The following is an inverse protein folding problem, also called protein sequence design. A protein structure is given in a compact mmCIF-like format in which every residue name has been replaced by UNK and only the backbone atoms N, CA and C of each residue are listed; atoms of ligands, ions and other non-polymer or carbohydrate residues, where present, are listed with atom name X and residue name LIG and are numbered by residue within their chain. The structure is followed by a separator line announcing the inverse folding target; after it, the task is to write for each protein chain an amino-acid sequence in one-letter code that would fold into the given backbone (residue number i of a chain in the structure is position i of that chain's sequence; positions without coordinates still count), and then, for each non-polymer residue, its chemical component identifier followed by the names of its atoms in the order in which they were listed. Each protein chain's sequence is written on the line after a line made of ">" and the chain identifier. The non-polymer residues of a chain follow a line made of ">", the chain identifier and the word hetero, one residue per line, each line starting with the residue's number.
data_IF_021905304268
#
_entry.id   IF_021905304268
#
_cell.length_a   1.000
_cell.length_b   1.000
_cell.length_c   1.000
_cell.angle_alpha   90.00
_cell.angle_beta   90.00
_cell.angle_gamma   90.00
#
_symmetry.space_group_name_H-M   'P 1'
#
loop_
_entity.id
_entity.type
_entity.pdbx_description
1 polymer ?
#
# COMPACT_ATOMS: atom_id res chain seq x y z
N UNK A 1 -4.18 22.70 -13.63
CA UNK A 1 -4.72 21.55 -14.09
C UNK A 1 -4.08 20.88 -15.18
N UNK A 2 -3.47 19.52 -15.21
CA UNK A 2 -3.09 19.12 -16.62
C UNK A 2 -3.96 18.97 -17.48
N UNK A 3 -5.04 18.46 -17.55
CA UNK A 3 -6.05 18.86 -18.99
C UNK A 3 -6.13 20.42 -19.23
N UNK A 4 -5.87 21.56 -19.08
CA UNK A 4 -5.38 22.73 -19.39
C UNK A 4 -4.25 23.47 -20.11
N UNK A 5 -3.47 23.25 -19.12
CA UNK A 5 -2.18 23.44 -19.53
C UNK A 5 -0.75 23.39 -18.69
N UNK A 6 -1.37 22.19 -17.71
CA UNK A 6 -0.43 21.83 -16.75
C UNK A 6 0.17 20.07 -17.02
N UNK A 7 -0.27 19.74 -18.47
CA UNK A 7 0.77 18.48 -18.90
C UNK A 7 1.93 19.14 -19.69
N UNK A 8 3.14 18.26 -19.97
CA UNK A 8 4.19 18.54 -20.32
C UNK A 8 5.09 17.38 -20.79
N UNK A 9 5.87 16.88 -21.36
CA UNK A 9 6.37 15.83 -22.11
C UNK A 9 7.35 15.14 -21.15
N UNK A 10 7.71 15.93 -20.11
CA UNK A 10 8.59 15.42 -19.16
C UNK A 10 7.91 14.06 -18.02
N UNK A 11 6.79 15.21 -17.88
CA UNK A 11 5.63 13.99 -17.14
C UNK A 11 4.78 12.73 -18.04
N UNK A 12 4.96 12.76 -19.09
CA UNK A 12 4.11 11.88 -20.14
C UNK A 12 5.35 10.81 -20.09
N UNK A 13 6.63 11.04 -20.27
CA UNK A 13 7.83 10.47 -20.57
C UNK A 13 8.53 10.02 -19.04
N UNK A 14 8.05 10.12 -17.89
CA UNK A 14 7.47 9.70 -16.91
C UNK A 14 6.57 8.40 -16.19
N UNK A 15 5.38 8.54 -16.83
CA UNK A 15 4.26 7.71 -16.93
C UNK A 15 5.03 6.23 -17.85
N UNK A 16 5.54 6.95 -19.30
CA UNK A 16 6.01 5.83 -20.06
C UNK A 16 7.04 5.07 -19.34
N UNK A 17 8.37 5.81 -19.02
CA UNK A 17 8.98 4.94 -18.09
C UNK A 17 8.65 4.25 -17.08
N UNK A 18 7.76 4.61 -16.23
CA UNK A 18 6.90 3.39 -15.18
C UNK A 18 6.21 2.83 -15.77
N UNK A 19 5.62 2.61 -16.42
CA UNK A 19 4.64 1.88 -17.22
C UNK A 19 6.02 0.70 -17.96
N UNK A 20 7.00 1.27 -18.23
CA UNK A 20 8.06 0.25 -19.33
C UNK A 20 8.51 -0.56 -18.26
N UNK A 21 9.04 0.07 -16.72
CA UNK A 21 9.87 -0.88 -15.85
C UNK A 21 8.91 -2.04 -15.34
N UNK A 22 7.29 -1.61 -14.88
CA UNK A 22 6.74 -2.68 -14.52
C UNK A 22 6.07 -3.75 -16.41
N UNK A 23 6.69 -3.51 -16.85
CA UNK A 23 6.28 -3.83 -18.20
C UNK A 23 4.29 -4.02 -18.76
N UNK A 24 4.10 -3.21 -18.34
CA UNK A 24 2.80 -2.74 -17.78
C UNK A 24 2.41 -1.84 -19.13
N UNK A 25 0.63 -1.98 -19.44
CA UNK A 25 0.44 -1.58 -20.87
C UNK A 25 0.14 0.15 -20.94
N UNK A 26 0.07 0.37 -19.70
CA UNK A 26 0.37 2.31 -19.28
C UNK A 26 0.17 2.29 -17.85
N UNK A 27 0.56 3.57 -17.44
CA UNK A 27 0.70 4.16 -16.35
C UNK A 27 -0.17 5.69 -16.43
N UNK A 28 -0.73 6.16 -15.14
CA UNK A 28 -0.70 7.34 -15.15
C UNK A 28 -0.97 8.06 -13.54
N UNK A 29 -0.43 9.61 -14.00
CA UNK A 29 0.27 9.67 -12.44
C UNK A 29 -0.66 10.46 -11.88
N UNK A 30 -0.81 10.36 -10.42
CA UNK A 30 -2.15 11.23 -9.49
C UNK A 30 -0.95 12.23 -8.41
N UNK A 31 -1.61 13.29 -7.95
CA UNK A 31 -0.63 13.81 -6.95
C UNK A 31 -0.53 13.17 -5.06
N UNK A 32 -1.25 12.33 -5.25
CA UNK A 32 -0.99 11.35 -4.08
C UNK A 32 -1.64 9.83 -4.42
N UNK A 33 -1.35 8.95 -3.46
CA UNK A 33 -2.26 7.55 -3.20
C UNK A 33 -3.44 7.78 -3.01
N UNK A 34 -3.93 9.08 -2.31
CA UNK A 34 -4.98 8.99 -1.82
C UNK A 34 -5.81 9.41 -2.97
N UNK A 35 -5.97 10.42 -3.54
CA UNK A 35 -5.98 11.35 -4.70
C UNK A 35 -6.28 9.91 -5.81
N UNK A 36 -5.48 8.80 -6.37
CA UNK A 36 -5.66 7.88 -6.80
C UNK A 36 -6.65 7.41 -6.42
N UNK A 37 -6.64 6.74 -5.44
CA UNK A 37 -7.55 5.56 -4.86
C UNK A 37 -9.35 6.23 -5.09
N UNK A 38 -8.74 7.60 -4.19
CA UNK A 38 -10.77 8.52 -4.64
C UNK A 38 -10.79 8.38 -6.39
N UNK A 39 -9.96 8.74 -7.32
CA UNK A 39 -10.28 8.43 -8.17
C UNK A 39 -10.49 7.41 -9.53
N UNK A 40 -9.73 6.38 -8.74
CA UNK A 40 -9.99 5.15 -9.53
C UNK A 40 -11.40 4.04 -9.34
N UNK A 41 -11.35 4.21 -8.14
CA UNK A 41 -12.76 3.13 -7.44
C UNK A 41 -13.85 3.53 -8.10
N UNK A 42 -14.02 5.13 -8.36
CA UNK A 42 -15.54 5.27 -9.03
C UNK A 42 -15.50 5.65 -10.72
N UNK A 43 -14.77 4.97 -11.14
CA UNK A 43 -13.99 5.01 -12.67
C UNK A 43 -14.47 3.74 -13.15
N UNK A 44 -14.03 2.67 -12.25
CA UNK A 44 -14.07 1.50 -12.92
C UNK A 44 -15.39 0.79 -12.00
N UNK A 45 -15.91 0.75 -11.43
CA UNK A 45 -17.30 0.23 -10.71
C UNK A 45 -18.72 1.62 -11.03
N UNK A 46 -19.68 0.95 -10.79
CA UNK A 46 -21.10 0.95 -10.61
C UNK A 46 -21.99 1.01 -10.04
N UNK A 47 -23.16 0.75 -9.49
CA UNK A 47 -24.22 0.75 -9.11
C UNK A 47 -24.26 -0.76 -9.11
N UNK A 48 -23.79 -1.46 -10.29
CA UNK A 48 -24.30 -2.93 -10.97
C UNK A 48 -23.03 -3.77 -10.14
N UNK A 49 -21.99 -3.00 -9.81
CA UNK A 49 -20.96 -3.91 -9.36
C UNK A 49 -20.82 -4.09 -7.82
N UNK A 50 -20.16 -4.77 -6.85
CA UNK A 50 -20.10 -5.03 -6.00
C UNK A 50 -18.41 -5.20 -5.40
N UNK A 51 -17.95 -4.59 -4.49
CA UNK A 51 -16.96 -4.69 -4.23
C UNK A 51 -16.46 -5.22 -2.79
N UNK A 52 -15.48 -6.12 -3.00
CA UNK A 52 -15.15 -6.98 -2.16
C UNK A 52 -14.01 -6.72 -1.08
N UNK A 53 -13.76 -5.94 -0.30
CA UNK A 53 -12.40 -5.56 0.26
C UNK A 53 -12.22 -5.78 1.63
N UNK A 54 -10.82 -6.51 1.78
CA UNK A 54 -10.79 -6.45 3.26
C UNK A 54 -10.82 -6.02 3.71
N UNK A 55 -11.11 -5.98 5.46
CA UNK A 55 -11.30 -5.00 6.22
C UNK A 55 -10.52 -4.39 6.94
N UNK A 56 -9.18 -4.34 6.92
CA UNK A 56 -8.24 -3.66 7.53
C UNK A 56 -7.06 -2.19 5.64
N UNK A 57 -8.61 -2.37 4.83
CA UNK A 57 -7.71 -1.43 3.91
C UNK A 57 -7.86 0.11 4.18
N UNK A 58 -6.73 0.93 3.72
CA UNK A 58 -6.85 2.03 3.85
C UNK A 58 -7.92 3.19 3.61
N UNK A 59 -8.21 4.17 4.51
CA UNK A 59 -9.29 5.08 4.76
C UNK A 59 -9.37 5.73 3.14
N UNK A 60 -8.19 5.68 2.29
CA UNK A 60 -8.72 5.96 0.82
C UNK A 60 -9.36 5.28 -0.32
N UNK A 61 -9.17 4.10 0.14
CA UNK A 61 -9.76 3.06 -0.79
C UNK A 61 -11.24 3.08 -0.16
N UNK A 62 -11.24 3.12 1.18
CA UNK A 62 -13.07 3.04 1.87
C UNK A 62 -13.46 4.21 1.44
N UNK A 63 -12.94 5.35 1.09
CA UNK A 63 -13.61 6.92 0.41
C UNK A 63 -14.00 6.48 -0.84
N UNK A 64 -12.68 5.85 -1.72
CA UNK A 64 -13.04 5.65 -2.95
C UNK A 64 -14.52 4.70 -3.09
N UNK A 65 -14.56 3.84 -2.56
CA UNK A 65 -15.45 2.96 -2.12
C UNK A 65 -16.85 3.38 -2.25
N UNK A 66 -16.64 4.47 -1.20
CA UNK A 66 -18.29 5.37 -1.11
C UNK A 66 -18.69 6.60 -1.75
N UNK A 67 -17.33 7.10 -2.63
CA UNK A 67 -17.44 7.90 -3.60
C UNK A 67 -18.52 7.16 -4.94
N UNK A 68 -18.30 5.83 -5.22
CA UNK A 68 -18.41 4.84 -6.07
C UNK A 68 -19.88 4.67 -6.33
N UNK A 69 -20.53 4.56 -5.26
CA UNK A 69 -21.58 4.28 -5.36
C UNK A 69 -21.92 2.59 -5.42
N UNK A 70 -21.31 1.87 -5.74
CA UNK A 70 -20.98 0.70 -5.97
C UNK A 70 -21.58 -0.12 -4.36
N UNK A 71 -21.79 -1.38 -4.70
CA UNK A 71 -21.92 -2.05 -3.29
C UNK A 71 -21.08 -2.06 -3.05
N UNK A 72 -20.74 -3.11 -1.83
CA UNK A 72 -19.90 -3.33 -0.98
C UNK A 72 -20.07 -4.54 0.16
N UNK A 73 -18.71 -5.40 0.19
CA UNK A 73 -19.06 -6.08 1.26
C UNK A 73 -17.67 -6.25 1.87
N UNK A 74 -17.20 -6.62 3.42
CA UNK A 74 -15.81 -6.83 3.78
C UNK A 74 -15.69 -8.00 4.01
N UNK A 75 -14.12 -8.93 3.73
CA UNK A 75 -13.90 -10.02 4.34
C UNK A 75 -12.97 -10.07 5.36
N UNK A 76 -13.00 -10.35 6.57
CA UNK A 76 -11.69 -10.57 8.12
C UNK A 76 -10.92 -10.76 7.15
N UNK A 77 -9.77 -10.10 7.55
CA UNK A 77 -8.46 -9.83 7.25
C UNK A 77 -7.78 -10.93 6.96
N UNK A 78 -6.97 -10.78 5.63
CA UNK A 78 -6.31 -12.02 5.05
C UNK A 78 -6.88 -13.80 4.85
N UNK A 79 -8.20 -13.51 4.77
CA UNK A 79 -8.65 -15.06 5.24
C UNK A 79 -9.46 -14.81 3.79
N UNK A 80 -8.72 -16.37 3.35
CA UNK A 80 -8.93 -16.53 1.75
C UNK A 80 -10.27 -17.19 1.80
N UNK A 81 -10.56 -18.04 2.81
CA UNK A 81 -11.93 -18.55 2.94
C UNK A 81 -12.86 -18.05 2.83
N UNK A 82 -12.74 -16.68 3.33
CA UNK A 82 -13.88 -16.34 3.37
C UNK A 82 -14.19 -15.38 2.39
N UNK A 83 -13.10 -14.98 1.73
CA UNK A 83 -13.33 -14.24 0.34
C UNK A 83 -13.89 -15.26 -0.62
N UNK A 84 -13.35 -16.63 -0.89
CA UNK A 84 -14.23 -17.19 -1.37
C UNK A 84 -15.41 -17.94 -0.97
N UNK A 85 -16.23 -18.17 0.29
CA UNK A 85 -17.02 -18.12 0.50
C UNK A 85 -18.12 -16.45 0.35
N UNK A 86 -17.86 -15.69 -0.36
CA UNK A 86 -18.28 -14.04 -0.73
C UNK A 86 -18.67 -14.13 -2.07
N UNK A 87 -17.34 -14.28 -2.72
CA UNK A 87 -17.26 -14.34 -4.40
C UNK A 87 -18.65 -15.38 -4.93
N UNK A 88 -18.30 -16.54 -4.63
CA UNK A 88 -19.53 -17.92 -4.57
C UNK A 88 -21.08 -17.14 -4.37
N UNK A 89 -21.09 -16.48 -3.53
CA UNK A 89 -22.52 -16.08 -2.77
C UNK A 89 -22.96 -14.48 -3.76
N UNK A 90 -21.65 -13.62 -4.70
CA UNK A 90 -22.24 -12.79 -5.40
C UNK A 90 -22.04 -12.59 -6.54
N UNK A 91 -23.36 -12.65 -7.37
CA UNK A 91 -23.90 -12.66 -8.67
C UNK A 91 -23.54 -11.29 -9.21
N UNK A 92 -23.45 -11.35 -10.91
CA UNK A 92 -22.86 -10.12 -11.32
C UNK A 92 -21.54 -9.46 -11.17
N UNK A 93 -21.14 -8.54 -11.39
CA UNK A 93 -19.82 -7.71 -11.68
C UNK A 93 -19.03 -7.59 -9.85
N UNK A 94 -18.08 -8.14 -9.95
CA UNK A 94 -17.58 -8.23 -9.04
C UNK A 94 -16.01 -7.70 -9.11
N UNK A 95 -15.91 -6.48 -7.95
CA UNK A 95 -14.23 -6.46 -7.77
C UNK A 95 -13.77 -6.51 -6.35
N UNK A 96 -12.52 -7.37 -6.34
CA UNK A 96 -11.83 -7.67 -5.49
C UNK A 96 -10.72 -6.12 -4.99
N UNK A 97 -10.67 -5.67 -3.50
CA UNK A 97 -10.04 -4.43 -3.44
C UNK A 97 -8.81 -4.84 -1.70
N UNK A 98 -7.83 -5.09 -2.02
CA UNK A 98 -6.58 -4.97 -1.43
C UNK A 98 -5.64 -4.55 -1.40
N UNK A 99 -4.86 -4.21 -0.52
CA UNK A 99 -3.37 -3.72 -0.39
C UNK A 99 -2.28 -5.27 -0.31
N UNK A 100 -0.93 -4.94 -1.00
CA UNK A 100 0.06 -5.62 -1.05
C UNK A 100 0.63 -5.91 0.30
N UNK A 101 0.64 -5.24 1.20
CA UNK A 101 1.31 -4.82 2.51
C UNK A 101 0.72 -4.13 3.40
N UNK A 102 -0.10 -4.55 4.61
CA UNK A 102 -1.00 -3.86 5.03
C UNK A 102 0.06 -2.89 6.36
N UNK A 103 -0.94 -1.45 6.05
CA UNK A 103 0.41 -0.76 7.11
C UNK A 103 0.35 -0.75 8.06
N UNK A 104 -0.40 -1.33 9.26
CA UNK A 104 -0.18 -1.05 10.59
C UNK A 104 -0.02 -2.91 11.19
N UNK A 105 -0.19 -3.64 10.62
CA UNK A 105 0.40 -4.95 10.83
C UNK A 105 1.59 -5.44 9.92
N UNK A 106 2.09 -4.97 8.80
CA UNK A 106 2.99 -5.19 8.09
C UNK A 106 3.49 -6.26 7.27
N UNK A 107 1.92 -7.32 7.47
CA UNK A 107 1.51 -8.12 6.80
C UNK A 107 1.04 -8.08 5.49
N UNK A 108 0.72 -9.38 4.69
CA UNK A 108 0.89 -9.65 3.51
C UNK A 108 -0.53 -10.74 3.25
N UNK A 109 -1.45 -10.48 2.22
CA UNK A 109 -2.03 -11.12 2.07
C UNK A 109 -1.77 -12.62 0.64
N UNK A 110 -2.23 -13.55 0.83
CA UNK A 110 -1.95 -14.45 -0.65
C UNK A 110 -1.92 -13.87 -1.87
N UNK A 111 -1.36 -13.06 -2.62
CA UNK A 111 -2.07 -12.27 -3.52
C UNK A 111 -2.00 -12.68 -4.71
N UNK A 112 -1.41 -14.24 -4.96
CA UNK A 112 -1.69 -15.50 -6.22
C UNK A 112 -2.92 -16.13 -5.71
N UNK A 113 -3.38 -16.45 -4.49
CA UNK A 113 -4.72 -16.98 -4.29
C UNK A 113 -5.79 -15.99 -4.50
N UNK A 114 -5.41 -14.76 -3.97
CA UNK A 114 -6.51 -13.76 -4.80
C UNK A 114 -6.72 -13.62 -6.30
N UNK A 115 -6.01 -13.91 -7.22
CA UNK A 115 -5.63 -13.45 -8.53
C UNK A 115 -6.52 -15.48 -9.09
N UNK A 116 -6.17 -16.20 -8.27
CA UNK A 116 -6.84 -17.77 -8.71
C UNK A 116 -8.20 -17.19 -8.45
N UNK A 117 -8.55 -17.11 -7.21
CA UNK A 117 -10.26 -17.07 -6.84
C UNK A 117 -10.88 -16.05 -8.38
N UNK A 118 -10.05 -14.83 -8.23
CA UNK A 118 -10.84 -13.33 -9.57
C UNK A 118 -10.73 -14.24 -10.28
N UNK A 119 -10.07 -14.95 -10.90
CA UNK A 119 -10.39 -15.67 -12.45
C UNK A 119 -11.50 -16.83 -12.52
N UNK A 120 -11.60 -17.47 -11.25
CA UNK A 120 -12.37 -18.62 -10.88
C UNK A 120 -14.14 -18.32 -10.85
N UNK A 121 -13.95 -17.06 -10.62
CA UNK A 121 -15.08 -16.17 -9.98
C UNK A 121 -15.37 -15.19 -11.20
N UNK A 122 -14.85 -14.73 -12.15
CA UNK A 122 -14.61 -13.53 -12.88
C UNK A 122 -15.07 -12.48 -12.07
N UNK A 123 -14.09 -12.03 -11.03
CA UNK A 123 -13.94 -10.85 -10.41
C UNK A 123 -12.63 -10.01 -11.27
N UNK A 124 -12.96 -8.56 -10.63
CA UNK A 124 -11.44 -8.01 -11.22
C UNK A 124 -10.89 -7.85 -9.77
N UNK A 125 -9.56 -7.50 -9.92
CA UNK A 125 -8.60 -6.61 -8.63
C UNK A 125 -8.05 -5.61 -9.06
N UNK A 126 -8.22 -4.94 -7.92
CA UNK A 126 -7.36 -3.57 -7.29
C UNK A 126 -6.42 -3.75 -6.31
N UNK A 127 -5.29 -3.71 -6.58
CA UNK A 127 -3.74 -3.66 -5.56
C UNK A 127 -3.66 -2.37 -5.48
N UNK A 128 -3.54 -1.78 -4.01
CA UNK A 128 -2.54 -0.89 -3.03
C UNK A 128 -1.19 -1.29 -2.78
N UNK A 129 -0.01 -0.53 -3.88
CA UNK A 129 1.26 -1.14 -3.05
C UNK A 129 1.72 0.01 -2.60
N UNK A 130 1.05 0.56 -1.51
CA UNK A 130 1.34 1.73 -1.16
C UNK A 130 3.25 1.40 0.16
N UNK A 131 2.70 0.12 0.47
CA UNK A 131 3.94 -0.86 1.37
C UNK A 131 4.70 -1.65 0.82
N UNK A 132 4.44 -2.04 -0.27
CA UNK A 132 4.70 -2.95 -1.16
C UNK A 132 6.48 -2.34 -1.83
N UNK A 133 6.02 -1.09 -2.72
CA UNK A 133 6.47 -0.34 -3.73
C UNK A 133 8.17 0.25 -2.80
N UNK A 134 9.14 0.05 -3.38
CA UNK A 134 10.43 0.20 -2.99
C UNK A 134 11.05 -0.52 -2.05
N UNK A 135 10.28 -1.81 -1.35
CA UNK A 135 10.45 -2.97 -0.38
C UNK A 135 10.56 -4.16 -1.09
N UNK A 136 9.98 -4.65 -2.11
CA UNK A 136 9.81 -6.14 -2.63
C UNK A 136 9.41 -6.12 -3.93
N UNK A 137 9.43 -7.45 -4.37
CA UNK A 137 9.28 -7.60 -5.57
C UNK A 137 10.18 -7.03 -6.61
N UNK A 138 10.17 -7.87 -8.06
CA UNK A 138 11.66 -7.07 -8.75
C UNK A 138 11.66 -5.92 -8.75
N UNK A 139 13.05 -5.15 -8.95
CA UNK A 139 13.14 -3.92 -9.02
C UNK A 139 12.07 -3.53 -8.23
N UNK A 140 12.05 -3.57 -6.86
CA UNK A 140 11.48 -3.22 -5.52
C UNK A 140 10.07 -2.70 -5.92
N UNK A 141 9.23 -3.17 -6.98
CA UNK A 141 7.84 -2.31 -7.75
C UNK A 141 7.06 -3.42 -6.76
N UNK A 142 7.25 -3.97 -5.90
CA UNK A 142 5.70 -4.37 -5.31
C UNK A 142 5.34 -5.84 -5.71
N UNK A 143 5.04 -6.25 -4.66
CA UNK A 143 4.30 -7.53 -5.02
C UNK A 143 3.63 -8.36 -6.00
N UNK A 144 2.49 -7.21 -6.13
CA UNK A 144 1.32 -7.37 -7.33
C UNK A 144 2.27 -6.77 -8.61
N UNK A 145 3.59 -6.97 -9.22
CA UNK A 145 4.09 -6.56 -10.18
C UNK A 145 3.89 -7.89 -11.14
N UNK A 146 3.79 -8.78 -10.81
CA UNK A 146 3.80 -10.30 -11.64
C UNK A 146 2.45 -10.26 -11.93
N UNK A 147 1.06 -9.94 -11.41
CA UNK A 147 0.11 -9.79 -11.79
C UNK A 147 -0.41 -9.15 -12.90
N UNK A 148 0.28 -7.56 -13.10
CA UNK A 148 -0.19 -6.33 -13.99
C UNK A 148 -0.75 -6.84 -15.17
N UNK A 149 -0.05 -8.27 -16.14
CA UNK A 149 -0.85 -8.52 -17.18
C UNK A 149 -1.85 -9.10 -16.88
N UNK A 150 -2.28 -9.80 -16.28
CA UNK A 150 -3.49 -10.85 -16.08
C UNK A 150 -4.70 -10.54 -16.34
N UNK A 151 -5.47 -11.09 -16.58
CA UNK A 151 -6.53 -10.64 -17.31
C UNK A 151 -7.43 -9.99 -16.01
N UNK A 152 -7.57 -10.14 -14.76
CA UNK A 152 -8.65 -9.97 -13.87
C UNK A 152 -7.69 -8.41 -13.29
N UNK A 153 -6.33 -8.45 -13.29
CA UNK A 153 -5.78 -7.15 -12.60
C UNK A 153 -6.90 -6.01 -13.52
N UNK A 154 -7.03 -5.56 -12.72
CA UNK A 154 -7.85 -4.09 -12.91
C UNK A 154 -6.82 -2.51 -12.81
N UNK A 155 -6.43 -2.46 -11.71
CA UNK A 155 -5.67 -1.55 -11.42
C UNK A 155 -4.63 -2.21 -10.39
N UNK A 156 -3.49 -1.89 -10.38
CA UNK A 156 -2.09 -1.81 -9.50
C UNK A 156 -1.84 -0.13 -9.30
N UNK A 157 -2.40 0.11 -7.77
CA UNK A 157 -1.62 1.77 -7.50
C UNK A 157 -0.17 2.07 -6.52
N UNK A 158 0.59 2.55 -7.00
CA UNK A 158 2.00 2.73 -6.65
C UNK A 158 2.10 4.12 -5.87
N UNK A 159 1.72 4.30 -4.67
CA UNK A 159 1.90 5.41 -3.97
C UNK A 159 3.42 5.44 -3.53
N UNK A 160 3.40 7.31 -3.98
CA UNK A 160 5.16 7.63 -4.03
C UNK A 160 5.67 7.87 -2.51
N UNK A 161 4.54 8.59 -1.55
CA UNK A 161 5.02 9.34 -0.64
C UNK A 161 5.68 8.47 0.85
N UNK A 162 6.17 7.33 0.32
CA UNK A 162 6.54 6.38 1.53
C UNK A 162 8.03 6.09 1.01
N UNK A 163 8.35 5.18 0.72
CA UNK A 163 9.62 4.77 0.23
C UNK A 163 10.58 5.51 -1.00
N UNK A 164 9.96 5.95 -2.03
CA UNK A 164 10.05 7.02 -2.78
C UNK A 164 10.67 8.02 -2.31
N UNK A 165 9.80 8.58 -1.17
CA UNK A 165 10.19 9.81 -0.32
C UNK A 165 9.43 11.51 -1.01
N UNK A 166 9.02 10.97 -2.13
CA UNK A 166 8.47 12.15 -3.14
C UNK A 166 6.40 12.03 -3.19
N UNK A 167 5.93 13.49 -3.72
CA UNK A 167 4.84 13.69 -3.75
C UNK A 167 3.99 12.51 -5.16
N UNK A 168 3.20 11.84 -4.68
CA UNK A 168 2.41 11.38 -6.00
C UNK A 168 2.58 9.83 -5.72
N UNK A 169 1.54 9.06 -7.07
CA UNK A 169 1.29 8.26 -7.20
C UNK A 169 1.23 7.22 -7.96
N UNK A 170 1.41 6.27 -9.09
CA UNK A 170 0.94 6.16 -10.42
C UNK A 170 -0.10 4.69 -10.22
N UNK A 171 -1.09 5.17 -10.97
CA UNK A 171 -2.36 4.13 -11.30
C UNK A 171 -1.44 3.25 -12.78
N UNK A 172 -1.75 2.05 -12.45
CA UNK A 172 -0.99 0.89 -13.76
C UNK A 172 -2.03 0.09 -14.40
N UNK A 173 -2.45 -0.73 -15.63
CA UNK A 173 -3.18 -1.07 -16.09
C UNK A 173 -3.48 -1.14 -17.22
N UNK A 174 -4.31 -1.23 -18.05
CA UNK A 174 -4.83 -1.30 -19.13
C UNK A 174 -4.75 0.27 -20.04
N UNK A 175 -4.70 0.31 -21.10
CA UNK A 175 -4.72 1.61 -22.04
C UNK A 175 -5.75 2.22 -22.24
N UNK A 176 -6.94 1.11 -21.87
CA UNK A 176 -8.37 1.75 -21.85
C UNK A 176 -8.64 2.52 -20.28
N UNK A 177 -8.15 1.74 -19.16
CA UNK A 177 -8.07 2.19 -18.10
C UNK A 177 -7.63 3.77 -17.85
N UNK A 178 -6.54 3.93 -18.68
CA UNK A 178 -5.86 5.13 -18.51
C UNK A 178 -7.23 6.37 -19.67
N UNK A 179 -6.97 6.07 -20.40
CA UNK A 179 -8.01 6.80 -20.88
C UNK A 179 -9.68 7.10 -20.29
N UNK A 180 -10.09 6.20 -19.04
CA UNK A 180 -11.03 6.13 -18.69
C UNK A 180 -10.96 7.30 -17.66
N UNK A 181 -9.62 6.97 -16.78
CA UNK A 181 -9.33 7.85 -15.66
C UNK A 181 -9.37 9.06 -16.28
N UNK A 182 -8.29 9.89 -17.28
CA UNK A 182 -8.21 11.13 -17.97
C UNK A 182 -9.65 11.47 -18.06
N UNK A 183 -10.45 11.17 -18.78
CA UNK A 183 -12.03 11.47 -18.91
C UNK A 183 -12.74 11.31 -17.44
N UNK A 184 -12.60 10.98 -16.72
CA UNK A 184 -14.03 10.39 -15.70
C UNK A 184 -13.25 10.33 -14.01
N UNK A 185 -11.79 10.70 -14.31
CA UNK A 185 -11.38 10.85 -12.91
C UNK A 185 -11.17 11.98 -12.12
N UNK A 186 -12.37 12.38 -11.24
CA UNK A 186 -12.19 13.69 -10.61
C UNK A 186 -11.25 14.11 -9.94
N UNK A 187 -10.60 13.47 -9.20
CA UNK A 187 -9.72 14.03 -8.49
C UNK A 187 -8.35 13.67 -9.82
N UNK A 188 -8.21 13.54 -11.10
CA UNK A 188 -7.16 13.71 -11.55
C UNK A 188 -7.46 15.15 -12.48
N UNK A 189 -8.98 15.32 -12.79
CA UNK A 189 -9.24 16.19 -13.68
C UNK A 189 -9.02 17.61 -13.07
N UNK A 190 -9.71 18.09 -11.55
CA UNK A 190 -10.00 18.84 -11.08
C UNK A 190 -9.03 19.21 -10.10
N UNK A 191 -8.21 18.64 -10.15
CA UNK A 191 -6.34 18.89 -9.64
C UNK A 191 -5.47 20.00 -10.30
N UNK A 192 -4.98 20.40 -9.46
CA UNK A 192 -3.42 21.08 -10.12
C UNK A 192 -2.62 19.83 -10.14
N UNK A 193 -1.81 20.08 -11.42
CA UNK A 193 -0.58 19.07 -12.24
C UNK A 193 0.49 19.35 -11.23
N UNK A 194 1.31 18.76 -10.88
CA UNK A 194 2.54 18.23 -10.42
C UNK A 194 3.68 19.20 -10.73
N UNK A 195 4.94 19.82 -10.49
CA UNK A 195 5.46 20.79 -10.94
C UNK A 195 6.48 20.00 -11.97
N UNK A 196 7.46 21.02 -12.53
CA UNK A 196 8.62 19.96 -13.82
C UNK A 196 9.44 19.71 -12.83
N UNK A 197 9.74 20.55 -11.46
CA UNK A 197 10.90 20.27 -10.64
C UNK A 197 10.48 18.60 -9.91
N UNK A 198 9.17 18.84 -9.37
CA UNK A 198 8.92 17.09 -8.88
C UNK A 198 9.38 16.01 -9.45
N UNK A 199 8.63 16.32 -11.24
CA UNK A 199 8.61 14.88 -11.79
C UNK A 199 10.06 14.59 -12.44
N UNK A 200 11.08 15.57 -12.61
CA UNK A 200 12.59 15.69 -12.53
C UNK A 200 12.97 14.52 -11.57
N UNK A 201 12.91 15.00 -10.17
CA UNK A 201 13.12 14.83 -9.25
C UNK A 201 12.31 12.91 -9.04
N UNK A 202 11.26 13.01 -9.10
CA UNK A 202 10.82 11.19 -9.03
C UNK A 202 11.29 10.54 -10.45
N UNK A 203 11.55 11.21 -11.29
CA UNK A 203 12.43 9.91 -12.13
C UNK A 203 13.57 9.42 -11.73
N UNK A 204 14.76 10.25 -11.23
CA UNK A 204 15.84 10.12 -10.52
C UNK A 204 15.66 9.05 -9.35
N UNK A 205 14.70 9.28 -8.39
CA UNK A 205 14.45 8.70 -7.20
C UNK A 205 13.91 7.30 -7.54
N UNK A 206 13.13 7.39 -8.38
CA UNK A 206 12.50 5.87 -8.51
C UNK A 206 13.78 5.00 -9.42
N UNK A 207 14.20 5.65 -10.18
CA UNK A 207 15.99 5.45 -11.14
C UNK A 207 16.70 4.41 -9.54
N UNK A 208 16.74 5.46 -8.76
CA UNK A 208 17.65 4.89 -7.15
C UNK A 208 16.76 3.70 -6.67
N UNK A 209 15.55 4.01 -6.48
CA UNK A 209 14.86 3.46 -5.70
C UNK A 209 14.73 1.58 -6.05
N UNK A 210 14.49 1.29 -7.62
CA UNK A 210 14.82 0.20 -8.04
C UNK A 210 15.89 -0.59 -8.03
N UNK A 211 16.89 0.10 -7.96
CA UNK A 211 18.50 -0.74 -7.76
C UNK A 211 18.86 -1.14 -6.50
N UNK A 212 17.99 -0.37 -5.35
CA UNK A 212 18.09 -0.52 -4.02
C UNK A 212 18.15 -1.67 -3.44
N UNK A 213 19.45 -1.98 -2.56
CA UNK A 213 19.36 -3.59 -2.29
C UNK A 213 18.09 -3.26 -0.46
N UNK A 214 17.20 -3.86 -0.58
CA UNK A 214 16.59 -4.12 0.63
C UNK A 214 16.87 -4.99 1.57
N UNK A 215 17.52 -6.12 1.87
CA UNK A 215 18.05 -7.13 2.02
C UNK A 215 18.25 -6.82 3.79
N UNK A 216 18.83 -5.49 4.04
CA UNK A 216 19.86 -5.11 4.86
C UNK A 216 18.25 -4.29 6.10
N UNK A 217 16.82 -3.82 5.34
CA UNK A 217 15.71 -3.68 6.20
C UNK A 217 15.54 -5.05 6.96
N UNK A 218 15.74 -5.78 5.84
CA UNK A 218 14.83 -7.16 6.54
C UNK A 218 15.67 -7.82 7.90
N UNK A 219 17.13 -7.85 7.35
CA UNK A 219 18.03 -8.24 8.26
C UNK A 219 17.86 -7.57 9.64
N UNK A 220 17.68 -6.21 9.69
CA UNK A 220 17.38 -5.69 11.15
C UNK A 220 16.05 -5.82 11.56
N UNK A 221 15.00 -6.18 10.82
CA UNK A 221 13.78 -6.22 11.26
C UNK A 221 14.01 -7.73 12.18
N UNK A 222 14.83 -8.56 11.19
CA UNK A 222 15.25 -10.19 12.08
C UNK A 222 15.91 -9.68 13.17
N UNK A 223 16.60 -9.60 13.40
CA UNK A 223 17.96 -9.08 14.63
C UNK A 223 16.63 -8.41 15.36
N UNK A 224 15.79 -7.74 15.51
CA UNK A 224 15.12 -7.31 16.30
C UNK A 224 13.85 -8.51 16.92
N UNK A 225 13.39 -8.74 16.08
CA UNK A 225 12.68 -9.94 16.26
C UNK A 225 13.09 -11.31 17.15
N UNK A 226 14.54 -11.63 16.82
CA UNK A 226 15.11 -12.68 17.52
C UNK A 226 15.56 -12.55 19.01
N UNK A 227 15.58 -10.92 19.02
CA UNK A 227 16.22 -10.44 20.71
C UNK A 227 15.31 -9.94 21.08
N UNK A 228 14.15 -9.88 20.59
CA UNK A 228 12.51 -8.94 21.85
C UNK A 228 12.41 -10.17 22.66
N UNK A 229 12.16 -9.94 23.78
CA UNK A 229 11.50 -10.74 24.83
C UNK A 229 10.24 -11.25 24.38
N UNK A 230 10.54 -12.41 24.88
CA UNK A 230 8.97 -13.80 24.60
C UNK A 230 7.65 -12.98 25.27
N UNK A 231 7.61 -11.82 25.89
CA UNK A 231 6.32 -11.61 26.64
C UNK A 231 6.10 -10.67 25.79
N UNK A 232 6.63 -10.54 24.42
CA UNK A 232 5.53 -9.28 23.72
C UNK A 232 5.11 -10.44 22.91
N UNK A 233 3.70 -9.99 22.30
CA UNK A 233 3.34 -10.17 21.56
C UNK A 233 3.46 -9.28 19.63
N UNK A 234 3.78 -9.69 18.88
CA UNK A 234 3.61 -8.76 17.78
C UNK A 234 3.21 -8.93 16.11
N UNK A 235 2.73 -8.15 15.69
CA UNK A 235 2.05 -8.93 14.32
C UNK A 235 3.25 -8.26 12.67
N UNK A 236 3.76 -9.03 12.11
CA UNK A 236 4.18 -8.79 10.86
C UNK A 236 3.87 -9.53 10.08
N UNK A 237 4.50 -9.23 8.79
CA UNK A 237 4.56 -10.17 7.86
C UNK A 237 5.97 -10.15 6.85
N UNK A 238 6.60 -10.91 6.01
CA UNK A 238 7.73 -11.52 5.47
C UNK A 238 8.08 -10.03 5.12
N UNK A 239 6.60 -9.79 4.23
CA UNK A 239 7.19 -8.74 3.49
C UNK A 239 7.12 -7.07 3.80
N UNK A 240 6.81 -6.80 4.54
CA UNK A 240 6.59 -5.65 5.36
C UNK A 240 7.63 -5.52 5.98
N UNK A 241 8.43 -3.88 6.39
CA UNK A 241 9.16 -3.20 6.83
C UNK A 241 8.57 -2.68 8.23
N UNK A 242 7.51 -3.81 8.83
CA UNK A 242 6.63 -2.84 9.65
C UNK A 242 6.44 -3.97 10.71
N UNK A 243 6.67 -3.95 12.15
CA UNK A 243 6.37 -4.54 13.25
C UNK A 243 5.26 -4.06 14.25
N UNK A 244 4.27 -4.07 13.60
CA UNK A 244 3.35 -3.59 15.46
C UNK A 244 3.13 -4.28 16.56
N UNK A 245 4.25 -4.07 17.64
CA UNK A 245 4.24 -4.94 18.85
C UNK A 245 3.26 -4.28 19.35
N UNK A 246 2.59 -5.12 20.22
CA UNK A 246 0.93 -5.31 20.92
C UNK A 246 1.52 -4.79 22.19
N UNK A 247 1.01 -3.58 23.05
CA UNK A 247 1.44 -2.96 23.90
C UNK A 247 0.35 -2.55 25.21
N UNK A 248 -1.19 -2.73 24.56
CA UNK A 248 -2.08 -2.25 24.97
C UNK A 248 -2.55 -1.64 26.20
N UNK A 249 -2.95 -1.24 27.32
CA UNK A 249 -2.42 0.34 27.92
C UNK A 249 -1.54 0.67 27.90
N UNK A 250 -0.18 -0.05 28.07
CA UNK A 250 1.18 0.23 28.64
C UNK A 250 1.73 1.14 26.87
N UNK A 251 0.92 1.46 26.18
CA UNK A 251 1.20 1.82 24.34
C UNK A 251 1.98 3.09 24.49
N UNK A 252 1.27 4.20 25.05
CA UNK A 252 2.05 5.46 25.55
C UNK A 252 2.77 5.87 26.04
N UNK A 253 3.09 4.67 27.47
CA UNK A 253 4.35 5.40 28.17
C UNK A 253 5.69 4.77 27.67
N UNK A 254 5.15 3.78 26.84
CA UNK A 254 6.07 3.15 25.39
C UNK A 254 7.07 4.48 24.94
N UNK A 255 5.70 4.61 24.16
CA UNK A 255 6.18 5.66 23.16
C UNK A 255 6.93 6.93 23.78
N UNK A 256 6.50 7.23 25.02
CA UNK A 256 7.23 8.36 25.28
C UNK A 256 8.99 8.36 26.18
N UNK A 257 9.09 6.95 26.78
CA UNK A 257 10.21 6.55 26.89
C UNK A 257 11.03 6.57 25.74
N UNK A 258 10.55 6.10 24.87
CA UNK A 258 11.22 5.79 23.32
C UNK A 258 11.71 6.73 23.15
N UNK A 259 10.80 7.84 22.73
CA UNK A 259 10.93 9.14 21.82
C UNK A 259 11.97 10.17 23.18
N UNK A 260 12.04 9.99 24.42
CA UNK A 260 13.11 10.50 25.53
C UNK A 260 14.59 10.01 25.35
N UNK A 261 14.75 8.85 24.54
CA UNK A 261 15.85 8.26 23.74
C UNK A 261 16.06 8.67 22.54
N UNK A 262 15.38 9.48 21.84
CA UNK A 262 15.73 9.91 20.41
C UNK A 262 15.59 9.03 19.27
N UNK A 263 14.32 7.48 20.04
CA UNK A 263 13.83 6.35 19.31
C UNK A 263 12.39 6.67 18.68
N UNK A 264 12.66 7.46 17.72
CA UNK A 264 10.82 7.84 16.84
C UNK A 264 10.29 6.53 16.30
N UNK A 265 8.99 6.47 17.63
CA UNK A 265 8.18 4.89 17.09
C UNK A 265 6.72 5.72 17.39
N UNK A 266 5.45 4.80 16.82
CA UNK A 266 4.57 5.53 17.10
C UNK A 266 3.37 4.54 17.77
N UNK A 267 2.97 5.24 18.55
CA UNK A 267 1.77 4.52 19.15
C UNK A 267 0.64 4.92 18.37
N UNK A 268 0.03 3.04 17.74
CA UNK A 268 -1.64 3.56 17.34
C UNK A 268 -2.32 2.58 18.62
N UNK A 269 -3.57 3.44 18.62
CA UNK A 269 -4.96 3.43 19.46
C UNK A 269 -5.95 3.28 18.76
N UNK A 270 -6.96 3.20 19.85
CA UNK A 270 -8.21 2.92 19.20
C UNK A 270 -8.52 4.14 18.88
N UNK A 271 -9.22 4.26 17.39
CA UNK A 271 -10.28 3.60 16.86
C UNK A 271 -8.94 2.94 15.94
N UNK A 272 -8.11 3.65 15.82
CA UNK A 272 -7.18 2.65 14.74
C UNK A 272 -7.12 1.59 14.37
N UNK A 273 -6.83 0.69 15.63
CA UNK A 273 -7.09 -0.45 16.25
C UNK A 273 -7.98 -1.24 16.83
N UNK A 274 -8.37 -2.46 17.20
CA UNK A 274 -9.27 -2.60 17.84
C UNK A 274 -8.84 -2.36 19.61
N UNK A 275 -9.64 -2.51 20.57
CA UNK A 275 -9.45 -2.10 21.77
C UNK A 275 -8.93 -2.81 22.57
N UNK A 276 -8.01 -3.11 22.97
CA UNK A 276 -7.18 -3.82 23.50
C UNK A 276 -5.83 -4.65 22.55
N UNK A 277 -5.76 -4.35 21.67
CA UNK A 277 -4.84 -4.18 20.62
C UNK A 277 -3.88 -3.10 20.01
N UNK A 278 -3.85 -2.24 21.05
CA UNK A 278 -3.33 -1.01 20.74
C UNK A 278 -1.66 -1.53 20.77
N UNK A 279 -0.65 -0.73 19.93
CA UNK A 279 0.69 -1.29 19.93
C UNK A 279 1.59 -0.39 19.16
N UNK A 280 2.43 -0.01 19.78
CA UNK A 280 3.77 0.47 18.97
C UNK A 280 4.53 0.16 17.68
N UNK A 281 4.20 0.91 16.67
CA UNK A 281 4.26 0.81 15.60
C UNK A 281 5.64 1.09 15.09
N UNK A 282 6.64 -0.05 14.76
CA UNK A 282 7.85 0.43 14.58
C UNK A 282 8.38 -0.29 13.08
N UNK A 283 8.66 1.11 12.01
CA UNK A 283 9.05 1.06 11.10
C UNK A 283 10.94 0.88 11.02
N UNK A 284 11.02 0.29 9.76
CA UNK A 284 12.96 0.07 10.00
C UNK A 284 13.07 0.25 8.36
N UNK A 285 14.29 1.15 8.34
CA UNK A 285 14.78 1.75 7.45
C UNK A 285 15.82 2.10 7.15
N UNK A 286 16.57 1.86 6.03
CA UNK A 286 17.95 1.52 5.61
C UNK A 286 18.97 2.57 6.02
N UNK A 287 18.38 3.31 6.72
CA UNK A 287 19.54 4.40 7.35
C UNK A 287 19.90 3.94 8.95
N UNK A 288 19.04 3.17 9.63
CA UNK A 288 18.77 2.31 10.86
C UNK A 288 19.89 1.61 10.76
N UNK A 289 20.38 1.91 12.35
CA UNK A 289 21.63 1.24 12.17
C UNK A 289 21.81 -0.02 13.90
N UNK A 290 22.32 -0.79 13.96
CA UNK A 290 22.41 -1.88 14.95
C UNK A 290 22.44 -1.11 16.20
N UNK A 291 23.01 -0.19 16.34
CA UNK A 291 22.85 0.15 18.09
C UNK A 291 21.65 0.81 18.22
N UNK A 292 21.07 1.24 17.44
CA UNK A 292 19.52 1.92 17.34
C UNK A 292 18.24 1.01 17.71
N UNK A 293 18.78 -0.23 17.25
CA UNK A 293 18.18 -1.69 17.16
C UNK A 293 18.23 -2.24 18.85
N UNK A 294 19.29 -2.15 18.92
CA UNK A 294 19.92 -2.39 20.18
C UNK A 294 19.11 -1.76 21.58
N UNK A 295 19.79 -0.38 21.42
CA UNK A 295 18.71 0.62 21.90
C UNK A 295 17.55 0.16 22.64
N UNK A 296 16.51 0.55 21.35
CA UNK A 296 15.13 -0.04 21.41
C UNK A 296 15.18 -1.28 22.12
N UNK A 297 15.44 -2.49 21.45
CA UNK A 297 15.84 -3.76 22.51
C UNK A 297 15.75 -3.69 23.97
N UNK A 298 17.21 -2.81 24.31
CA UNK A 298 17.27 -2.71 25.63
C UNK A 298 16.16 -2.31 26.66
N UNK A 299 15.28 -0.97 25.68
CA UNK A 299 14.01 -0.04 26.22
C UNK A 299 13.27 -0.91 26.48
N UNK A 300 12.58 -1.40 25.43
CA UNK A 300 11.44 -2.72 25.43
C UNK A 300 12.30 -3.87 26.00
N UNK A 301 12.61 -4.78 26.73
CA UNK A 301 13.23 -6.01 27.61
C UNK A 301 13.26 -5.10 28.94
N UNK A 302 13.31 -3.69 29.19
CA UNK A 302 13.59 -3.77 30.64
C UNK A 302 12.11 -3.09 30.95
N UNK A 303 10.62 -3.15 30.25
CA UNK A 303 9.69 -3.06 30.49
C UNK A 303 8.73 -3.78 30.64
N UNK A 304 8.91 -5.24 30.56
CA UNK A 304 8.68 -6.56 30.66
C UNK A 304 8.24 -6.63 32.03
#
# INVERSE_FOLDING_TARGET
>A
SRLISGNFSELEDLEEFFAKKLEAPSALYYNSGYMANIGVLPVITDRSTTIICDELIHASLRDGIRLSKAKHVVFSHNNISKLEELLLKIEGKKLIVIESVYSMDGDSPDIEEVFNLAEKFGAGVMVDEAHGTGLTGENNLGQAQQFINHPNCVAIVYPLGKSAGLSGAFVVGSKMLKQYLINFSRSFIYTTGPSKQLVIQLRKQLETMMKKDTSFIFALKSQFLNSLSSHYQYITGPYGAVVGLITADKTQNIESALMDDNLFVKAILSPTVQRGMERIRICFHDFNTKNEIDSLLSILNSRV
#
